data_IF_629242902672
#
_entry.id   IF_629242902672
#
_cell.length_a   1.000
_cell.length_b   1.000
_cell.length_c   1.000
_cell.angle_alpha   90.00
_cell.angle_beta   90.00
_cell.angle_gamma   90.00
#
_symmetry.space_group_name_H-M   'P 1'
#
loop_
_entity.id
_entity.type
_entity.pdbx_description
1 polymer ?
#
# COMPACT_ATOMS: atom_id res chain seq x y z
N UNK A 1 13.23 9.69 30.82
CA UNK A 1 13.50 11.07 30.71
C UNK A 1 12.22 11.73 30.50
N UNK A 2 10.75 10.90 29.75
CA UNK A 2 9.62 11.56 29.89
C UNK A 2 8.70 11.45 30.68
N UNK A 3 8.63 10.38 31.47
CA UNK A 3 8.16 10.44 33.13
C UNK A 3 7.88 11.64 33.77
N UNK A 4 9.68 12.20 34.04
CA UNK A 4 10.10 13.14 35.08
C UNK A 4 9.02 14.77 34.28
N UNK A 5 9.37 14.68 33.07
CA UNK A 5 9.24 15.94 32.65
C UNK A 5 7.24 15.92 32.04
N UNK A 6 6.98 14.79 31.58
CA UNK A 6 5.69 14.78 32.36
C UNK A 6 5.00 15.12 33.85
N UNK A 7 5.52 14.60 34.81
CA UNK A 7 5.44 14.98 36.39
C UNK A 7 5.46 16.15 36.67
N UNK A 8 6.77 16.90 36.11
CA UNK A 8 6.80 18.20 36.07
C UNK A 8 5.54 19.28 35.35
N UNK A 9 5.10 19.12 34.62
CA UNK A 9 4.22 19.55 33.62
C UNK A 9 2.84 19.48 34.64
N UNK A 10 2.38 18.42 35.35
CA UNK A 10 1.44 18.16 36.14
C UNK A 10 1.83 19.17 37.51
N UNK A 11 2.67 18.62 37.95
CA UNK A 11 2.55 20.10 39.26
C UNK A 11 2.92 21.29 38.91
N UNK A 12 3.14 22.08 37.49
CA UNK A 12 2.87 23.17 37.44
C UNK A 12 1.34 23.13 36.82
N UNK A 13 1.11 22.57 36.32
CA UNK A 13 -0.70 22.50 36.30
C UNK A 13 -1.45 22.69 37.12
N UNK A 14 -0.97 21.91 38.07
CA UNK A 14 -1.84 21.85 39.71
C UNK A 14 -1.51 23.27 40.88
N UNK A 15 -0.15 23.35 40.66
CA UNK A 15 -0.23 24.49 41.69
C UNK A 15 0.32 25.79 40.83
N UNK A 16 0.80 25.90 39.99
CA UNK A 16 0.99 27.28 39.45
C UNK A 16 0.65 27.98 38.61
N UNK A 17 0.76 29.06 37.76
CA UNK A 17 -0.26 29.65 36.87
C UNK A 17 -0.37 28.76 35.25
N UNK A 18 -1.32 28.52 34.56
CA UNK A 18 -1.60 28.12 33.51
C UNK A 18 -0.25 28.37 32.54
N UNK A 19 0.36 30.21 32.43
CA UNK A 19 0.95 30.51 31.68
C UNK A 19 2.95 29.81 32.37
N UNK A 20 2.65 29.34 33.73
CA UNK A 20 4.14 28.70 33.80
C UNK A 20 4.09 27.31 33.17
N UNK A 21 2.95 26.33 33.03
CA UNK A 21 2.68 25.12 33.04
C UNK A 21 2.77 25.58 31.29
N UNK A 22 2.47 26.07 30.46
CA UNK A 22 2.63 26.20 29.01
C UNK A 22 3.84 26.81 28.46
N UNK A 23 4.77 27.88 29.48
CA UNK A 23 6.26 28.17 28.82
C UNK A 23 6.34 26.70 29.28
N UNK A 24 6.52 25.50 29.88
CA UNK A 24 7.52 24.79 30.49
C UNK A 24 7.34 23.92 29.26
N UNK A 25 5.55 23.53 28.62
CA UNK A 25 5.50 22.75 27.28
C UNK A 25 6.28 23.05 26.55
N UNK A 26 6.29 24.41 25.75
CA UNK A 26 6.87 25.12 24.78
C UNK A 26 8.24 24.96 24.94
N UNK A 27 8.64 25.11 25.87
CA UNK A 27 10.35 25.00 25.99
C UNK A 27 10.88 23.88 25.67
N UNK A 28 9.90 22.23 25.94
CA UNK A 28 9.91 21.10 25.51
C UNK A 28 9.56 20.37 24.64
N UNK A 29 9.26 21.43 23.07
CA UNK A 29 8.64 21.00 21.85
C UNK A 29 9.03 19.90 21.30
N UNK A 30 10.26 19.28 21.45
CA UNK A 30 11.26 18.72 20.90
C UNK A 30 10.75 17.25 21.47
N UNK A 31 10.01 17.02 22.21
CA UNK A 31 9.37 15.95 22.55
C UNK A 31 7.95 15.78 22.09
N UNK A 32 7.58 14.89 21.24
CA UNK A 32 6.56 14.26 20.63
C UNK A 32 5.57 14.73 21.57
N UNK A 33 4.91 14.02 22.62
CA UNK A 33 4.43 14.16 23.48
C UNK A 33 3.19 15.58 24.11
N UNK A 34 4.68 16.25 23.93
CA UNK A 34 4.38 17.68 24.43
C UNK A 34 3.86 18.34 23.15
N UNK A 35 4.37 18.29 21.97
CA UNK A 35 4.05 18.81 20.87
C UNK A 35 2.32 18.41 20.23
N UNK A 36 2.00 17.17 20.67
CA UNK A 36 0.66 17.01 20.29
C UNK A 36 0.15 17.17 21.90
N UNK A 37 0.35 17.36 22.92
CA UNK A 37 -0.29 18.18 24.34
C UNK A 37 -0.80 19.58 23.83
N UNK A 38 0.28 20.44 22.91
CA UNK A 38 -0.10 21.93 22.87
C UNK A 38 -0.66 22.26 21.30
N UNK A 39 -0.94 20.95 20.25
CA UNK A 39 -1.51 20.93 19.34
C UNK A 39 -2.83 20.78 19.25
N UNK A 40 -3.29 19.67 20.39
CA UNK A 40 -4.90 19.74 21.02
C UNK A 40 -5.40 20.82 21.70
N UNK A 41 -4.15 21.27 22.64
CA UNK A 41 -4.67 22.82 23.41
C UNK A 41 -5.06 23.90 22.57
N UNK A 42 -4.08 24.10 21.45
CA UNK A 42 -4.42 25.19 20.28
C UNK A 42 -5.43 24.96 19.38
N UNK A 43 -6.27 23.74 19.28
CA UNK A 43 -7.01 23.38 18.56
C UNK A 43 -8.11 23.43 19.34
N UNK A 44 -8.08 23.02 19.92
CA UNK A 44 -9.35 23.45 21.56
C UNK A 44 -9.79 24.60 21.49
N UNK A 45 -8.65 25.87 21.59
CA UNK A 45 -8.77 26.91 21.60
C UNK A 45 -8.63 27.67 20.56
N UNK A 46 -9.20 27.45 19.55
CA UNK A 46 -9.13 27.59 17.67
C UNK A 46 -7.69 28.68 17.80
N UNK A 47 -6.89 28.26 18.30
CA UNK A 47 -5.63 29.10 18.08
C UNK A 47 -4.96 28.15 16.54
N UNK A 48 -5.73 29.01 15.50
CA UNK A 48 -5.06 27.78 14.09
C UNK A 48 -3.65 27.98 14.28
N UNK A 49 -3.03 29.29 13.64
CA UNK A 49 -2.35 29.79 13.20
C UNK A 49 -1.00 29.35 14.50
N UNK A 50 -1.30 28.97 15.63
CA UNK A 50 -0.34 27.86 16.43
C UNK A 50 -0.30 26.28 15.88
N UNK A 51 -1.40 25.88 15.70
CA UNK A 51 -2.01 24.46 14.78
C UNK A 51 -0.83 24.50 13.96
N UNK A 52 -0.86 25.14 12.89
CA UNK A 52 -0.30 25.18 11.60
C UNK A 52 1.30 25.05 11.94
N UNK A 53 1.76 26.41 12.77
CA UNK A 53 3.28 26.21 13.23
C UNK A 53 3.78 25.34 13.60
N UNK A 54 3.04 25.02 14.86
CA UNK A 54 3.71 23.65 15.84
C UNK A 54 3.92 22.32 14.65
N UNK A 55 3.34 21.89 13.68
CA UNK A 55 2.84 21.00 13.28
C UNK A 55 3.86 21.25 11.97
N UNK A 56 4.31 22.53 11.43
CA UNK A 56 5.13 22.86 10.38
C UNK A 56 6.56 22.78 10.96
N UNK A 57 6.96 23.08 12.21
CA UNK A 57 8.02 22.96 12.82
C UNK A 57 8.48 21.85 13.43
N UNK A 58 7.22 20.72 13.95
CA UNK A 58 7.34 19.10 13.91
C UNK A 58 7.84 18.51 12.40
N UNK A 59 7.04 18.54 11.25
CA UNK A 59 7.46 17.94 10.24
C UNK A 59 8.77 18.58 10.16
N UNK A 60 9.15 20.02 10.14
CA UNK A 60 10.95 19.78 9.64
C UNK A 60 12.31 19.19 10.53
N UNK A 61 11.52 19.08 11.97
CA UNK A 61 12.32 18.53 12.95
C UNK A 61 12.52 16.92 12.69
N UNK A 62 11.63 16.82 12.71
CA UNK A 62 11.43 14.88 12.74
C UNK A 62 12.10 14.71 10.89
N UNK A 63 11.58 15.63 10.29
CA UNK A 63 12.24 15.05 9.08
C UNK A 63 13.68 15.36 8.62
N UNK A 64 14.28 15.90 9.34
CA UNK A 64 15.56 16.49 9.53
C UNK A 64 16.07 15.47 10.34
N UNK A 65 15.73 14.55 11.60
CA UNK A 65 16.05 13.76 12.33
C UNK A 65 16.02 12.38 11.87
N UNK A 66 15.28 12.33 10.88
CA UNK A 66 15.50 10.99 10.17
C UNK A 66 13.46 10.19 10.98
N UNK A 67 13.26 11.11 11.10
CA UNK A 67 12.09 10.21 11.92
C UNK A 67 10.94 10.00 11.52
N UNK A 68 10.76 9.60 9.86
CA UNK A 68 9.65 9.98 8.89
C UNK A 68 8.05 9.17 9.07
N UNK A 69 7.97 8.27 10.53
CA UNK A 69 6.87 8.20 11.11
C UNK A 69 6.23 9.49 11.60
N UNK A 70 7.07 10.18 12.49
CA UNK A 70 6.70 11.31 13.35
C UNK A 70 6.31 12.61 12.50
N UNK A 71 7.17 12.82 11.60
CA UNK A 71 6.74 13.57 10.79
C UNK A 71 5.57 13.36 9.81
N UNK A 72 5.52 12.18 9.71
CA UNK A 72 4.26 12.59 9.10
C UNK A 72 3.00 12.19 9.37
N UNK A 73 2.72 12.26 11.16
CA UNK A 73 1.67 12.62 12.20
C UNK A 73 1.58 13.95 12.78
N UNK A 74 2.96 14.75 12.53
CA UNK A 74 2.32 16.12 12.10
C UNK A 74 1.99 16.73 10.86
N UNK A 75 1.94 15.62 9.33
CA UNK A 75 1.53 16.41 8.82
C UNK A 75 -0.52 16.02 8.88
N UNK A 76 -0.54 14.90 9.44
CA UNK A 76 -2.07 14.93 10.03
C UNK A 76 -2.62 15.84 10.82
N UNK A 77 -1.95 16.37 11.64
CA UNK A 77 -2.19 17.54 12.57
C UNK A 77 -2.80 19.08 11.45
N UNK A 78 -1.67 18.49 10.13
CA UNK A 78 -2.18 20.31 9.23
C UNK A 78 -3.03 19.88 8.07
N UNK A 79 -3.65 18.81 8.25
CA UNK A 79 -5.18 18.22 7.67
C UNK A 79 -6.16 18.57 9.01
N UNK A 80 -6.10 18.52 10.01
CA UNK A 80 -7.39 18.96 11.14
C UNK A 80 -7.02 20.22 11.32
N UNK A 81 -5.71 21.03 10.93
CA UNK A 81 -5.84 22.38 10.83
C UNK A 81 -6.76 23.22 9.54
N UNK A 82 -6.67 22.16 8.55
CA UNK A 82 -7.23 22.93 7.20
C UNK A 82 -9.11 22.69 7.27
N UNK A 83 -8.98 21.38 8.44
CA UNK A 83 -10.51 20.80 8.61
C UNK A 83 -11.27 22.09 9.17
N UNK A 84 -10.39 22.37 10.49
CA UNK A 84 -11.24 23.65 11.03
C UNK A 84 -10.83 24.74 10.70
N UNK A 85 -10.02 25.35 9.61
CA UNK A 85 -9.84 26.28 8.83
C UNK A 85 -10.81 26.98 7.66
N UNK A 86 -11.59 25.60 7.48
CA UNK A 86 -12.79 25.25 6.49
C UNK A 86 -11.92 25.89 4.89
N UNK A 87 -10.00 25.50 4.99
CA UNK A 87 -9.48 25.97 4.03
C UNK A 87 -9.53 24.60 3.22
N UNK A 88 -10.55 24.71 1.98
CA UNK A 88 -10.56 23.56 1.43
C UNK A 88 -9.35 22.66 0.07
N UNK A 89 -8.51 24.24 -0.30
CA UNK A 89 -8.02 23.77 -1.01
C UNK A 89 -6.42 22.95 -0.06
N UNK A 90 -6.59 23.62 0.69
CA UNK A 90 -5.01 23.55 1.72
C UNK A 90 -5.58 21.99 2.06
N UNK A 91 -7.02 21.50 2.28
CA UNK A 91 -7.13 20.08 2.68
C UNK A 91 -7.03 19.11 1.58
N UNK A 92 -7.46 19.48 0.82
CA UNK A 92 -7.21 18.65 -0.47
C UNK A 92 -5.70 18.47 -0.65
N UNK A 93 -5.20 19.26 -0.52
CA UNK A 93 -3.57 19.08 -1.48
C UNK A 93 -2.60 18.62 -0.07
N UNK A 94 -3.17 18.39 1.82
CA UNK A 94 -2.55 17.82 2.52
C UNK A 94 -2.57 16.37 2.42
N UNK A 95 -4.56 15.73 1.93
CA UNK A 95 -4.68 14.65 2.06
C UNK A 95 -4.30 14.13 0.81
N UNK A 96 -4.08 14.69 -0.58
CA UNK A 96 -3.16 14.12 -1.34
C UNK A 96 -2.15 13.80 -0.87
N UNK A 97 -1.70 14.70 -1.00
CA UNK A 97 -0.13 14.58 -0.50
C UNK A 97 0.26 13.04 0.51
N UNK A 98 -0.97 13.07 1.89
CA UNK A 98 -0.77 12.22 2.68
C UNK A 98 -1.01 10.35 1.93
N UNK A 99 -1.95 10.73 0.83
CA UNK A 99 -1.88 9.24 0.10
C UNK A 99 -0.63 9.15 -0.68
N UNK A 100 0.00 10.03 -1.93
CA UNK A 100 1.66 10.15 -2.20
C UNK A 100 2.47 9.67 -1.57
N UNK A 101 2.90 9.76 -0.08
CA UNK A 101 3.65 9.30 0.77
C UNK A 101 3.61 8.44 1.31
N UNK A 102 2.22 7.49 1.38
CA UNK A 102 1.94 6.78 2.46
C UNK A 102 1.29 5.41 1.85
N UNK A 103 0.66 5.79 0.18
CA UNK A 103 -0.11 4.73 -0.59
C UNK A 103 -1.31 4.22 0.35
N UNK A 104 -1.73 5.01 1.23
CA UNK A 104 -2.89 4.56 2.22
C UNK A 104 -4.23 4.73 1.22
N UNK A 105 -5.01 4.12 1.10
CA UNK A 105 -6.10 4.27 -0.19
C UNK A 105 -7.15 4.97 0.62
N UNK A 106 -7.32 4.69 2.11
CA UNK A 106 -8.31 5.89 2.60
C UNK A 106 -8.52 7.35 2.38
N UNK A 107 -6.74 8.00 2.35
CA UNK A 107 -6.83 9.13 1.77
C UNK A 107 -6.89 9.64 0.25
N UNK A 108 -7.15 8.24 -0.40
CA UNK A 108 -7.02 8.79 -2.13
C UNK A 108 -8.99 8.35 -1.82
N UNK A 109 -9.73 8.02 -1.31
CA UNK A 109 -11.01 8.31 -1.13
C UNK A 109 -11.54 9.35 -0.37
N UNK A 110 -10.91 9.83 0.52
CA UNK A 110 -10.84 11.39 0.84
C UNK A 110 -10.74 12.20 -0.03
N UNK A 111 -9.80 12.45 -0.92
CA UNK A 111 -9.55 13.10 -2.35
C UNK A 111 -10.49 13.10 -3.12
N UNK A 112 -10.98 11.80 -3.23
CA UNK A 112 -11.99 11.82 -4.00
C UNK A 112 -13.52 12.23 -4.08
N UNK A 113 -13.86 11.67 -2.61
CA UNK A 113 -15.04 12.56 -2.06
C UNK A 113 -14.89 14.25 -2.19
N UNK A 114 -13.87 15.05 -1.83
CA UNK A 114 -13.77 16.37 -2.08
C UNK A 114 -13.90 16.99 -3.96
N UNK A 115 -13.64 16.32 -4.16
CA UNK A 115 -13.24 16.33 -5.48
C UNK A 115 -14.44 16.42 -6.62
N UNK A 116 -15.06 17.18 -7.54
CA UNK A 116 -16.16 17.03 -8.30
C UNK A 116 -15.36 15.59 -9.32
N UNK A 117 -15.99 15.14 -9.93
CA UNK A 117 -15.77 13.71 -11.09
C UNK A 117 -14.96 13.94 -11.80
N UNK A 118 -14.41 15.06 -12.54
CA UNK A 118 -14.15 15.52 -13.60
C UNK A 118 -12.78 15.90 -13.26
N UNK A 119 -12.35 16.64 -12.54
CA UNK A 119 -11.19 17.04 -11.54
C UNK A 119 -10.80 15.59 -10.93
N UNK A 120 -11.30 15.15 -10.69
CA UNK A 120 -10.44 13.72 -9.99
C UNK A 120 -10.28 12.66 -10.70
N UNK A 121 -10.91 12.38 -11.97
CA UNK A 121 -10.78 12.02 -13.06
C UNK A 121 -9.10 12.34 -13.82
N UNK A 122 -8.59 13.56 -13.59
CA UNK A 122 -7.33 14.45 -14.06
C UNK A 122 -6.82 13.44 -13.05
N UNK A 123 -6.69 13.61 -11.89
CA UNK A 123 -5.75 13.14 -10.80
C UNK A 123 -5.25 11.69 -10.67
N UNK A 124 -6.58 10.97 -11.37
CA UNK A 124 -5.43 9.38 -11.30
C UNK A 124 -4.84 9.03 -12.26
N UNK A 125 -4.91 10.05 -13.40
CA UNK A 125 -3.88 9.62 -14.59
C UNK A 125 -2.63 10.20 -14.00
N UNK A 126 -2.54 11.71 -12.96
CA UNK A 126 -1.77 11.82 -12.40
C UNK A 126 -0.62 10.90 -11.55
N UNK A 127 -1.81 10.10 -10.64
CA UNK A 127 -0.96 9.26 -9.46
C UNK A 127 -0.28 8.23 -9.93
N UNK A 128 -1.32 7.52 -11.06
CA UNK A 128 -0.29 6.32 -12.00
C UNK A 128 0.77 6.89 -12.47
N UNK A 129 0.89 7.84 -13.09
CA UNK A 129 2.44 8.50 -13.59
C UNK A 129 3.35 8.76 -12.45
N UNK A 130 2.64 9.16 -11.34
CA UNK A 130 3.74 9.30 -9.76
C UNK A 130 3.91 7.84 -9.64
N UNK A 131 3.32 6.69 -9.27
CA UNK A 131 3.68 5.60 -8.98
C UNK A 131 4.66 4.55 -9.65
N UNK A 132 4.23 5.33 -11.31
CA UNK A 132 5.07 4.03 -12.46
C UNK A 132 6.39 4.59 -12.37
N UNK A 133 7.03 5.82 -12.07
CA UNK A 133 8.45 5.88 -11.54
C UNK A 133 9.48 5.22 -10.89
N UNK A 134 8.39 3.98 -10.76
CA UNK A 134 9.71 3.07 -9.83
C UNK A 134 9.38 1.81 -10.66
N UNK A 135 8.71 1.58 -11.64
CA UNK A 135 8.75 0.36 -12.22
C UNK A 135 9.74 -0.22 -12.59
N UNK A 136 10.61 0.64 -13.61
CA UNK A 136 11.79 0.12 -13.88
C UNK A 136 13.26 -0.15 -12.60
N UNK A 137 12.93 0.98 -11.27
CA UNK A 137 14.53 0.52 -10.41
C UNK A 137 14.51 -0.56 -10.02
N UNK A 138 13.30 -1.43 -9.87
CA UNK A 138 13.31 -2.51 -8.76
C UNK A 138 12.80 -3.76 -9.41
N UNK A 139 12.23 -3.79 -10.59
CA UNK A 139 11.78 -4.86 -11.35
C UNK A 139 10.37 -5.98 -10.95
N UNK A 140 9.85 -4.97 -9.38
CA UNK A 140 8.64 -5.26 -8.97
C UNK A 140 7.17 -5.06 -9.56
N UNK A 141 6.31 -5.61 -9.12
CA UNK A 141 4.91 -5.16 -9.57
C UNK A 141 3.96 -3.81 -8.89
N UNK A 142 3.82 -2.76 -9.26
CA UNK A 142 3.38 -1.89 -8.64
C UNK A 142 2.44 -1.79 -7.81
N UNK A 143 2.36 -2.58 -6.89
CA UNK A 143 0.73 -2.27 -6.06
C UNK A 143 0.04 -1.29 -5.98
N UNK A 144 1.01 -0.63 -5.72
CA UNK A 144 0.33 1.24 -5.92
C UNK A 144 -1.03 1.10 -6.95
N UNK A 145 -0.01 1.58 -8.12
CA UNK A 145 -0.97 1.73 -9.29
C UNK A 145 -2.47 0.82 -9.05
N UNK A 146 -1.72 -0.93 -9.11
CA UNK A 146 -2.67 -1.48 -9.05
C UNK A 146 -3.67 -1.11 -8.31
N UNK A 147 -3.49 -1.15 -6.67
CA UNK A 147 -5.03 -0.78 -6.07
C UNK A 147 -5.98 0.35 -6.69
N UNK A 148 -5.00 1.48 -7.26
CA UNK A 148 -6.24 2.70 -8.00
C UNK A 148 -6.73 2.18 -9.23
N UNK A 149 -6.22 1.41 -9.48
CA UNK A 149 -7.08 0.58 -10.90
C UNK A 149 -8.47 -0.75 -10.02
N UNK A 150 -8.03 -1.06 -9.25
CA UNK A 150 -9.14 -1.75 -8.64
C UNK A 150 -10.15 -0.87 -8.38
N UNK A 151 -9.83 0.25 -7.35
CA UNK A 151 -10.39 1.00 -6.71
C UNK A 151 -12.25 1.89 -7.62
N UNK A 152 -11.03 2.04 -9.25
CA UNK A 152 -11.47 2.94 -9.70
C UNK A 152 -12.19 1.77 -10.88
N UNK A 153 -12.45 0.11 -10.66
CA UNK A 153 -12.89 -0.54 -11.71
C UNK A 153 -12.22 -1.13 -13.70
N UNK A 154 -10.91 -0.23 -13.14
CA UNK A 154 -10.24 -0.18 -14.73
C UNK A 154 -9.70 -1.70 -14.88
N UNK A 155 -9.93 -2.93 -15.02
CA UNK A 155 -9.84 -4.28 -15.60
C UNK A 155 -8.22 -3.98 -16.39
N UNK A 156 -9.09 -3.49 -17.69
CA UNK A 156 -8.30 -3.80 -18.95
C UNK A 156 -6.70 -3.26 -18.41
N UNK A 157 -7.09 -1.99 -18.03
CA UNK A 157 -5.73 -1.44 -17.85
C UNK A 157 -4.91 -2.37 -16.53
N UNK A 158 -5.45 -2.97 -15.30
CA UNK A 158 -5.09 -3.81 -14.59
C UNK A 158 -4.43 -4.99 -15.07
N UNK A 159 -5.08 -5.57 -15.86
CA UNK A 159 -4.77 -7.03 -16.50
C UNK A 159 -3.26 -6.60 -17.47
N UNK A 160 -3.53 -5.08 -18.37
CA UNK A 160 -1.95 -5.20 -19.05
C UNK A 160 -0.95 -4.92 -17.98
N UNK A 161 -1.09 -4.41 -16.93
CA UNK A 161 -0.08 -4.15 -16.39
C UNK A 161 0.25 -5.31 -15.86
N UNK A 162 -0.55 -6.68 -15.12
CA UNK A 162 0.20 -7.88 -15.08
C UNK A 162 0.60 -8.28 -15.83
N UNK A 163 -0.07 -8.08 -17.68
CA UNK A 163 0.85 -9.10 -18.74
C UNK A 163 2.08 -8.91 -18.98
N UNK A 164 2.65 -7.48 -18.00
CA UNK A 164 3.64 -6.91 -18.57
C UNK A 164 5.13 -7.74 -18.06
N UNK A 165 4.52 -8.17 -16.78
CA UNK A 165 5.48 -8.51 -15.58
C UNK A 165 4.88 -9.85 -14.70
N UNK A 166 4.47 -11.05 -15.83
CA UNK A 166 3.90 -11.79 -15.12
C UNK A 166 4.30 -12.36 -14.12
N UNK A 167 3.69 -12.49 -12.91
CA UNK A 167 4.05 -13.15 -11.64
C UNK A 167 3.09 -13.88 -11.27
N UNK A 168 3.32 -15.39 -10.73
CA UNK A 168 2.22 -16.17 -10.55
C UNK A 168 1.50 -15.87 -9.34
N UNK A 169 2.11 -15.01 -8.36
CA UNK A 169 1.69 -14.22 -7.10
C UNK A 169 0.62 -13.28 -7.45
N UNK A 170 0.86 -12.44 -8.68
CA UNK A 170 0.64 -11.23 -8.48
C UNK A 170 -1.20 -11.80 -9.08
N UNK A 171 -0.64 -12.76 -10.22
CA UNK A 171 -1.76 -13.42 -11.15
C UNK A 171 -3.28 -13.85 -10.00
N UNK A 172 -2.42 -14.89 -9.64
CA UNK A 172 -3.62 -15.19 -7.99
C UNK A 172 -3.90 -14.27 -7.15
N UNK A 173 -3.60 -13.11 -6.72
CA UNK A 173 -4.14 -12.33 -5.96
C UNK A 173 -5.13 -11.44 -6.35
N UNK A 174 -5.08 -11.05 -8.32
CA UNK A 174 -6.46 -10.54 -8.89
C UNK A 174 -7.09 -11.87 -9.28
N UNK A 175 -6.80 -13.11 -9.18
CA UNK A 175 -7.68 -13.84 -10.07
C UNK A 175 -9.33 -13.73 -9.79
N UNK A 176 -9.81 -13.70 -9.03
CA UNK A 176 -11.43 -13.77 -8.34
C UNK A 176 -11.88 -12.82 -8.92
N UNK A 177 -10.93 -11.53 -9.36
CA UNK A 177 -11.54 -10.12 -10.29
C UNK A 177 -11.73 -10.35 -11.50
N UNK A 178 -10.37 -11.52 -12.16
CA UNK A 178 -9.83 -11.05 -13.36
C UNK A 178 -9.89 -12.15 -14.52
N UNK A 179 -9.99 -13.76 -13.62
CA UNK A 179 -9.68 -14.45 -14.53
C UNK A 179 -10.83 -15.18 -14.93
N UNK A 180 -11.94 -14.58 -14.84
CA UNK A 180 -13.60 -15.35 -15.92
C UNK A 180 -13.69 -14.27 -17.10
N UNK A 181 -13.08 -12.85 -16.68
CA UNK A 181 -13.17 -12.12 -18.13
C UNK A 181 -11.82 -12.46 -19.06
N UNK A 182 -10.43 -12.88 -18.62
CA UNK A 182 -9.21 -12.57 -19.20
C UNK A 182 -8.70 -14.12 -18.87
N UNK A 183 -9.78 -15.25 -18.97
CA UNK A 183 -9.56 -16.39 -19.24
C UNK A 183 -8.15 -17.05 -19.58
N UNK A 184 -8.16 -16.81 -21.12
CA UNK A 184 -7.11 -16.77 -21.82
C UNK A 184 -5.48 -16.68 -21.69
N UNK A 185 -5.79 -15.43 -20.82
CA UNK A 185 -4.29 -14.71 -20.89
C UNK A 185 -4.04 -15.82 -18.99
N UNK A 186 -4.76 -15.28 -18.19
CA UNK A 186 -4.93 -16.25 -16.72
C UNK A 186 -3.79 -18.16 -17.07
N UNK A 187 -4.49 -18.38 -18.36
CA UNK A 187 -4.11 -20.06 -18.74
C UNK A 187 -2.69 -19.76 -19.27
N UNK A 188 -2.46 -18.79 -20.25
CA UNK A 188 -1.03 -18.79 -21.20
C UNK A 188 -0.10 -18.68 -19.78
N UNK A 189 -0.74 -17.37 -19.09
CA UNK A 189 0.12 -16.74 -17.60
C UNK A 189 0.71 -17.80 -16.67
N UNK A 190 -0.04 -18.50 -16.44
CA UNK A 190 0.13 -19.77 -15.42
C UNK A 190 0.57 -21.18 -16.19
N UNK A 191 0.31 -21.10 -17.26
CA UNK A 191 1.09 -21.84 -18.16
C UNK A 191 2.62 -21.63 -17.81
N UNK A 192 2.66 -20.49 -18.73
CA UNK A 192 4.08 -20.36 -18.87
C UNK A 192 5.12 -19.88 -17.61
N UNK A 193 4.44 -19.82 -16.04
CA UNK A 193 5.01 -19.28 -14.84
C UNK A 193 5.17 -20.77 -14.28
N UNK A 194 4.45 -21.23 -14.65
CA UNK A 194 5.02 -23.25 -13.91
C UNK A 194 5.84 -23.92 -14.45
N UNK A 195 6.05 -23.73 -16.03
CA UNK A 195 7.42 -24.13 -17.11
C UNK A 195 8.38 -23.65 -16.32
N UNK A 196 8.46 -22.23 -16.25
CA UNK A 196 9.79 -21.56 -15.97
C UNK A 196 10.00 -21.86 -14.16
N UNK A 197 8.97 -22.16 -13.44
CA UNK A 197 9.33 -22.72 -11.57
C UNK A 197 9.91 -24.08 -11.96
N UNK A 198 8.96 -24.73 -12.88
CA UNK A 198 9.85 -26.28 -12.74
C UNK A 198 11.38 -26.39 -13.20
N UNK A 199 11.82 -25.95 -14.20
CA UNK A 199 12.67 -26.14 -14.76
C UNK A 199 14.07 -25.59 -13.49
N UNK A 200 13.62 -24.97 -12.53
CA UNK A 200 14.22 -24.48 -11.64
C UNK A 200 14.07 -25.09 -10.19
N UNK A 201 13.59 -26.46 -10.53
CA UNK A 201 13.03 -26.74 -9.35
C UNK A 201 13.60 -28.27 -9.05
N UNK A 202 13.62 -27.75 -7.85
CA UNK A 202 14.79 -29.81 -7.15
C UNK A 202 13.82 -30.25 -6.00
N UNK A 203 12.97 -29.63 -5.35
CA UNK A 203 12.40 -29.81 -3.70
C UNK A 203 10.47 -30.11 -4.44
N UNK A 204 10.22 -30.97 -3.53
CA UNK A 204 8.97 -31.39 -3.41
C UNK A 204 8.16 -30.15 -3.19
N UNK A 205 7.67 -29.19 -2.17
CA UNK A 205 7.25 -28.04 -2.09
C UNK A 205 7.06 -27.16 -3.28
N UNK A 206 8.16 -26.95 -4.16
CA UNK A 206 7.68 -26.44 -5.48
C UNK A 206 7.10 -27.15 -6.95
N UNK A 207 6.98 -28.41 -6.74
CA UNK A 207 6.28 -29.15 -7.29
C UNK A 207 5.08 -29.20 -6.92
N UNK A 208 4.71 -29.14 -5.49
CA UNK A 208 3.39 -28.71 -5.12
C UNK A 208 2.99 -27.74 -5.41
N UNK A 209 3.22 -26.66 -5.55
CA UNK A 209 2.80 -25.34 -5.87
C UNK A 209 2.73 -25.51 -7.35
N UNK A 210 3.55 -25.51 -8.15
CA UNK A 210 3.06 -25.84 -9.68
C UNK A 210 1.82 -26.81 -9.75
N UNK A 211 1.80 -28.05 -9.00
CA UNK A 211 0.40 -28.72 -9.22
C UNK A 211 -0.25 -27.80 -8.49
N UNK A 212 -0.24 -26.68 -7.56
CA UNK A 212 -1.53 -26.02 -7.17
C UNK A 212 -1.90 -25.17 -8.55
N UNK A 213 -1.00 -24.27 -8.97
CA UNK A 213 -1.52 -23.72 -10.34
C UNK A 213 -1.85 -24.66 -11.63
N UNK A 214 -1.20 -25.80 -11.68
CA UNK A 214 -2.13 -26.81 -12.86
C UNK A 214 -3.93 -26.56 -12.42
N UNK A 215 -4.09 -26.84 -11.19
CA UNK A 215 -5.40 -27.20 -10.69
C UNK A 215 -5.80 -26.14 -10.93
N UNK A 216 -5.44 -24.60 -10.42
CA UNK A 216 -5.83 -23.49 -10.82
C UNK A 216 -6.53 -23.18 -12.26
N UNK A 217 -5.58 -23.75 -13.26
CA UNK A 217 -5.77 -23.84 -14.34
C UNK A 217 -7.23 -25.15 -14.96
N UNK A 218 -7.00 -25.77 -14.49
CA UNK A 218 -8.35 -27.01 -14.64
C UNK A 218 -9.61 -25.99 -14.31
N UNK A 219 -9.58 -25.35 -12.93
CA UNK A 219 -11.26 -24.77 -12.92
C UNK A 219 -11.03 -23.59 -13.60
N UNK A 220 -10.17 -22.77 -14.34
CA UNK A 220 -10.43 -21.87 -15.42
C UNK A 220 -11.03 -22.73 -17.36
N UNK A 221 -11.16 -24.55 -16.91
CA UNK A 221 -11.61 -25.21 -18.07
C UNK A 221 -10.16 -25.31 -19.15
N UNK A 222 -8.76 -25.23 -18.44
CA UNK A 222 -7.56 -25.12 -18.81
C UNK A 222 -7.01 -27.00 -19.17
N UNK A 223 -7.82 -27.57 -19.25
CA UNK A 223 -7.73 -29.26 -18.83
C UNK A 223 -6.88 -29.22 -19.96
N UNK A 224 -6.83 -28.94 -21.52
CA UNK A 224 -5.80 -29.40 -22.38
C UNK A 224 -4.56 -29.11 -22.34
N UNK A 225 -4.40 -27.82 -22.12
CA UNK A 225 -3.10 -26.84 -21.71
C UNK A 225 -2.22 -27.46 -20.58
N UNK A 226 -3.49 -28.31 -19.42
CA UNK A 226 -2.85 -29.24 -18.37
C UNK A 226 -2.20 -30.48 -18.70
N UNK A 227 -3.14 -31.11 -19.68
CA UNK A 227 -2.72 -32.62 -20.11
C UNK A 227 -1.46 -32.52 -20.56
N UNK A 228 -1.43 -31.20 -21.73
CA UNK A 228 0.03 -31.44 -22.44
C UNK A 228 1.10 -30.75 -21.64
N UNK A 229 1.04 -29.82 -20.91
CA UNK A 229 2.34 -29.80 -19.70
C UNK A 229 2.43 -31.04 -18.75
N UNK A 230 2.20 -31.83 -18.12
CA UNK A 230 1.78 -33.32 -17.91
C UNK A 230 2.98 -33.87 -18.36
N UNK A 231 2.28 -34.14 -19.45
CA UNK A 231 2.77 -35.05 -20.17
C UNK A 231 4.11 -34.26 -21.13
N UNK A 232 4.54 -33.13 -21.08
CA UNK A 232 5.95 -33.08 -21.49
C UNK A 232 6.78 -32.94 -20.20
N UNK A 233 6.44 -33.36 -19.26
CA UNK A 233 7.09 -33.46 -17.94
C UNK A 233 7.41 -34.49 -17.54
N UNK A 234 6.23 -35.38 -18.24
CA UNK A 234 7.28 -37.11 -17.87
C UNK A 234 8.04 -37.23 -18.86
N UNK A 235 7.84 -36.73 -19.51
CA UNK A 235 8.90 -37.15 -21.21
C UNK A 235 10.45 -36.37 -20.75
N UNK A 236 10.60 -35.42 -19.94
CA UNK A 236 11.74 -34.20 -20.21
C UNK A 236 11.93 -34.87 -18.96
N UNK A 237 11.38 -35.18 -17.57
CA UNK A 237 12.09 -35.41 -16.14
C UNK A 237 11.69 -36.88 -15.51
N UNK A 238 12.14 -38.00 -16.66
CA UNK A 238 11.67 -39.31 -16.28
C UNK A 238 12.41 -39.54 -15.04
N UNK A 239 13.33 -39.19 -14.30
CA UNK A 239 13.90 -39.41 -13.18
C UNK A 239 13.43 -38.92 -11.41
N UNK A 240 12.52 -37.85 -12.11
CA UNK A 240 12.31 -36.71 -10.72
C UNK A 240 10.79 -37.70 -9.81
N UNK A 241 11.26 -38.98 -9.34
CA UNK A 241 10.10 -39.43 -8.71
C UNK A 241 9.24 -38.81 -7.75
N UNK A 242 9.66 -37.51 -7.08
CA UNK A 242 9.15 -36.58 -6.26
C UNK A 242 7.62 -35.72 -7.37
N UNK A 243 8.50 -35.58 -8.44
CA UNK A 243 7.37 -34.90 -9.26
C UNK A 243 6.25 -35.37 -9.57
N UNK A 244 6.37 -36.86 -9.84
CA UNK A 244 5.44 -37.74 -10.51
C UNK A 244 4.70 -38.39 -9.56
N UNK A 245 5.08 -37.91 -8.81
CA UNK A 245 4.33 -38.34 -7.30
C UNK A 245 3.19 -36.90 -7.31
N UNK A 246 3.22 -35.95 -7.29
CA UNK A 246 2.69 -34.78 -6.85
C UNK A 246 1.99 -35.13 -8.37
N UNK A 247 2.48 -34.97 -9.67
CA UNK A 247 1.60 -34.93 -10.97
C UNK A 247 0.42 -35.67 -10.86
N UNK A 248 0.95 -37.50 -10.51
CA UNK A 248 -0.32 -38.47 -10.27
C UNK A 248 -1.66 -37.65 -9.10
N UNK A 249 -1.60 -36.62 -8.14
CA UNK A 249 -2.59 -36.46 -7.67
C UNK A 249 -3.48 -35.29 -8.23
N UNK A 250 -3.12 -34.94 -9.71
CA UNK A 250 -3.85 -34.29 -10.42
C UNK A 250 -4.96 -35.09 -10.89
N UNK A 251 -6.35 -34.35 -10.34
CA UNK A 251 -7.53 -35.25 -11.00
C UNK A 251 -7.85 -34.27 -12.37
N UNK A 252 -7.92 -35.06 -13.10
CA UNK A 252 -7.93 -34.53 -14.26
C UNK A 252 -9.60 -35.06 -15.28
N UNK A 253 -10.43 -35.65 -13.98
CA UNK A 253 -12.25 -36.08 -14.05
C UNK A 253 -13.18 -34.69 -14.78
#
# INVERSE_FOLDING_TARGET
MQRAAWRKLEILEKWFADKDARAYLLSNLHMPDFRKKELENALQEKRLADVRRLAEEGIALDTENGFRGLALEWEKWLIRWAEASGDKTALIELTEKMFLNTSDMEYYRQVKAMLPREEFDLRIAAYLKYFSRYDDRFGGFNHQSAAILVEEGRHEALIQMILKSPQLNVLDQYRELLSKDYRLEYLQCYGAGVRNKMQHSGNRAAYQDCCRYLNLMIKLGGREPVRQIISDWKVEYPRRRAMMEELAAIEML
#
